data_IF_030851399875
#
_entry.id   IF_030851399875
#
_cell.length_a   1.000
_cell.length_b   1.000
_cell.length_c   1.000
_cell.angle_alpha   90.00
_cell.angle_beta   90.00
_cell.angle_gamma   90.00
#
_symmetry.space_group_name_H-M   'P 1'
#
loop_
_entity.id
_entity.type
_entity.pdbx_description
1 polymer ?
#
# COMPACT_ATOMS: atom_id res chain seq x y z
N UNK A 1 32.29 -51.70 64.92
CA UNK A 1 33.27 -50.64 63.93
C UNK A 1 32.50 -50.83 62.89
N UNK A 2 31.98 -49.72 62.38
CA UNK A 2 30.53 -49.36 61.33
C UNK A 2 31.06 -49.59 60.37
N UNK A 3 29.59 -50.37 59.51
CA UNK A 3 29.58 -50.08 58.11
C UNK A 3 29.37 -49.07 57.11
N UNK A 4 29.68 -48.50 56.02
CA UNK A 4 29.26 -47.22 55.60
C UNK A 4 28.15 -47.56 55.07
N UNK A 5 27.45 -45.95 55.20
CA UNK A 5 25.74 -46.01 54.68
C UNK A 5 26.13 -45.94 52.84
N UNK A 6 24.93 -46.51 52.12
CA UNK A 6 24.85 -45.55 50.90
C UNK A 6 23.97 -44.60 50.95
N UNK A 7 24.44 -43.54 49.94
CA UNK A 7 23.52 -42.34 49.52
C UNK A 7 22.83 -42.61 48.26
N UNK A 8 21.89 -42.28 48.68
CA UNK A 8 20.54 -42.83 46.96
C UNK A 8 20.88 -40.90 45.93
N UNK A 9 21.60 -41.20 45.15
CA UNK A 9 21.54 -40.17 44.29
C UNK A 9 21.14 -41.29 42.77
N UNK A 10 19.97 -40.99 43.05
CA UNK A 10 18.88 -40.64 41.55
C UNK A 10 19.25 -40.96 40.34
N UNK A 11 18.26 -42.26 40.00
CA UNK A 11 17.76 -42.76 38.47
C UNK A 11 17.23 -41.40 37.44
N UNK A 12 18.78 -41.64 36.47
CA UNK A 12 17.74 -40.73 34.94
C UNK A 12 18.44 -41.60 33.80
N UNK A 13 17.54 -42.80 33.32
CA UNK A 13 17.99 -43.42 32.27
C UNK A 13 17.43 -42.43 31.17
N UNK A 14 18.29 -42.06 30.16
CA UNK A 14 17.40 -41.29 28.65
C UNK A 14 18.82 -41.80 27.41
N UNK A 15 18.69 -42.68 27.12
CA UNK A 15 18.66 -43.00 25.01
C UNK A 15 19.70 -42.56 25.00
N UNK A 16 21.12 -42.72 24.69
CA UNK A 16 21.82 -41.81 24.01
C UNK A 16 21.10 -42.10 22.23
N UNK A 17 20.04 -41.60 21.78
CA UNK A 17 20.09 -41.24 20.70
C UNK A 17 21.19 -40.55 19.54
N UNK A 18 21.89 -41.53 19.08
CA UNK A 18 22.08 -40.97 17.88
C UNK A 18 21.49 -40.31 16.74
N UNK A 19 21.70 -38.41 16.69
CA UNK A 19 21.25 -38.08 15.82
C UNK A 19 21.98 -38.29 14.34
N UNK A 20 21.68 -39.40 13.74
CA UNK A 20 22.49 -39.24 12.45
C UNK A 20 21.65 -38.02 11.67
N UNK A 21 22.16 -37.05 11.20
CA UNK A 21 21.50 -36.28 10.37
C UNK A 21 21.89 -36.79 9.18
N UNK A 22 20.80 -37.73 8.74
CA UNK A 22 20.93 -37.82 7.21
C UNK A 22 19.92 -36.84 6.80
N UNK A 23 20.97 -35.69 5.72
CA UNK A 23 20.77 -34.57 5.03
C UNK A 23 20.25 -35.17 3.43
N UNK A 24 19.15 -35.77 3.22
CA UNK A 24 18.43 -35.99 2.37
C UNK A 24 17.64 -35.31 1.86
N UNK A 25 18.18 -35.19 0.55
CA UNK A 25 17.92 -34.28 -0.68
C UNK A 25 16.69 -34.23 -1.04
N UNK A 26 16.23 -33.17 -1.66
CA UNK A 26 14.85 -33.01 -2.42
C UNK A 26 13.78 -32.40 -1.83
N UNK A 27 12.83 -31.17 -1.61
CA UNK A 27 12.66 -30.51 -2.73
C UNK A 27 12.98 -29.02 -2.67
N UNK A 28 13.60 -28.69 -3.77
CA UNK A 28 13.34 -27.00 -4.06
C UNK A 28 11.49 -26.61 -4.78
N UNK A 29 10.78 -26.96 -4.21
CA UNK A 29 9.41 -26.71 -4.54
C UNK A 29 9.53 -25.53 -3.24
N UNK A 30 8.86 -24.65 -3.05
CA UNK A 30 8.52 -24.00 -1.78
C UNK A 30 8.60 -22.50 -1.15
N UNK A 31 9.18 -21.87 -2.57
CA UNK A 31 9.92 -20.78 -1.77
C UNK A 31 9.43 -19.28 -3.22
N UNK A 32 7.98 -19.11 -3.92
CA UNK A 32 8.31 -17.72 -3.92
C UNK A 32 6.92 -17.13 -3.02
N UNK A 33 7.39 -16.26 -1.64
CA UNK A 33 6.24 -15.61 -0.93
C UNK A 33 6.06 -14.83 -2.39
N UNK A 34 5.05 -14.48 -2.78
CA UNK A 34 4.34 -13.35 -3.46
C UNK A 34 4.62 -12.39 -2.26
N UNK A 35 5.31 -11.37 -2.38
CA UNK A 35 4.98 -10.65 -1.22
C UNK A 35 3.42 -9.86 -1.94
N UNK A 36 2.30 -9.78 -0.89
CA UNK A 36 1.30 -9.50 -1.28
C UNK A 36 1.37 -8.05 -1.20
N UNK A 37 1.21 -7.26 -1.88
CA UNK A 37 1.37 -5.51 -1.85
C UNK A 37 0.27 -5.09 -0.60
N UNK A 38 0.67 -4.40 0.24
CA UNK A 38 -0.32 -4.27 1.73
C UNK A 38 -0.44 -3.16 1.56
N UNK A 39 -1.91 -2.76 1.90
CA UNK A 39 -2.27 -1.29 1.21
C UNK A 39 -2.54 -1.03 2.73
N UNK A 40 -2.44 0.76 2.84
CA UNK A 40 -3.45 1.39 4.13
C UNK A 40 -4.34 2.36 3.81
N UNK A 41 -5.55 2.24 3.65
CA UNK A 41 -6.47 3.29 3.52
C UNK A 41 -6.68 4.29 4.46
N UNK A 42 -6.51 5.77 4.93
CA UNK A 42 -6.90 6.74 5.17
C UNK A 42 -8.18 7.56 5.28
N UNK A 43 -8.71 6.98 5.82
CA UNK A 43 -10.62 7.82 6.36
C UNK A 43 -11.34 8.35 6.94
N UNK A 44 -10.10 8.30 8.42
CA UNK A 44 -10.70 9.17 9.39
C UNK A 44 -10.44 10.29 9.54
N UNK A 45 -9.25 10.70 8.78
CA UNK A 45 -9.15 12.25 8.02
C UNK A 45 -8.74 12.36 7.11
N UNK A 46 -8.56 14.26 6.81
CA UNK A 46 -7.89 14.47 5.00
C UNK A 46 -6.71 15.07 5.67
N UNK A 47 -5.86 14.75 4.50
CA UNK A 47 -4.30 15.28 4.68
C UNK A 47 -4.05 16.36 3.17
N UNK A 48 -3.60 17.39 3.24
CA UNK A 48 -2.70 17.64 1.41
C UNK A 48 -1.97 16.21 1.11
N UNK A 49 -2.05 17.04 -0.48
CA UNK A 49 -0.55 15.96 -0.95
C UNK A 49 0.36 15.37 -0.07
N UNK A 50 1.07 16.63 0.28
CA UNK A 50 2.36 16.57 0.70
C UNK A 50 2.38 16.13 2.03
N UNK A 51 1.79 16.06 2.89
CA UNK A 51 1.31 15.31 4.00
C UNK A 51 0.86 13.76 4.27
N UNK A 52 0.05 13.56 3.23
CA UNK A 52 -0.22 12.38 3.15
C UNK A 52 0.75 11.62 2.41
N UNK A 53 1.78 12.10 1.46
CA UNK A 53 2.79 11.22 1.58
C UNK A 53 3.83 11.29 2.86
N UNK A 54 4.44 11.85 3.50
CA UNK A 54 4.84 12.31 5.02
C UNK A 54 4.34 11.14 5.44
N UNK A 55 3.09 10.89 5.61
CA UNK A 55 2.06 10.47 6.44
C UNK A 55 2.44 8.64 6.19
N UNK A 56 2.71 8.36 4.75
CA UNK A 56 2.88 6.62 4.79
C UNK A 56 4.09 6.70 4.71
N UNK A 57 5.29 7.40 4.40
CA UNK A 57 6.86 7.23 4.68
C UNK A 57 6.89 7.18 6.28
N UNK A 58 6.35 7.74 7.03
CA UNK A 58 6.25 7.67 8.47
C UNK A 58 5.62 6.04 8.83
N UNK A 59 5.30 5.66 8.08
CA UNK A 59 4.20 4.20 8.53
C UNK A 59 5.13 3.11 7.66
N UNK A 60 6.33 3.72 7.14
CA UNK A 60 7.19 2.41 6.17
C UNK A 60 6.98 2.40 4.96
N UNK A 61 5.46 3.41 4.11
CA UNK A 61 4.53 2.85 3.30
C UNK A 61 5.49 3.80 2.54
N UNK A 62 4.52 4.31 1.24
CA UNK A 62 4.80 4.93 -0.14
C UNK A 62 3.25 5.26 -0.46
N UNK A 63 2.67 6.27 -0.36
CA UNK A 63 1.13 6.84 -1.21
C UNK A 63 1.35 5.82 -2.67
N UNK A 64 0.06 5.66 -3.21
CA UNK A 64 -0.22 4.53 -3.95
C UNK A 64 0.37 4.62 -5.18
N UNK A 65 0.40 3.88 -6.09
CA UNK A 65 0.92 4.20 -7.50
C UNK A 65 -0.11 2.90 -8.70
N UNK A 66 -0.69 3.59 -9.27
CA UNK A 66 -1.63 2.87 -10.06
C UNK A 66 -1.15 2.53 -11.64
N UNK A 67 -0.54 2.00 -12.13
CA UNK A 67 0.17 1.94 -13.30
C UNK A 67 -0.52 0.81 -14.24
N UNK A 68 -1.75 0.24 -13.89
CA UNK A 68 -2.23 -0.85 -14.77
C UNK A 68 -3.75 -1.61 -14.06
N UNK A 69 -4.52 -2.13 -15.14
CA UNK A 69 -5.93 -2.68 -14.85
C UNK A 69 -5.40 -3.50 -13.49
N UNK A 70 -4.72 -4.21 -13.14
CA UNK A 70 -4.49 -5.58 -12.37
C UNK A 70 -4.28 -4.55 -10.81
N UNK A 71 -3.69 -3.37 -10.67
CA UNK A 71 -3.33 -2.66 -9.70
C UNK A 71 -4.41 -1.89 -9.20
N UNK A 72 -5.26 -1.35 -10.39
CA UNK A 72 -6.39 -0.40 -9.95
C UNK A 72 -7.39 -1.65 -9.69
N UNK A 73 -7.79 -2.87 -9.95
CA UNK A 73 -8.68 -3.89 -9.50
C UNK A 73 -8.49 -4.27 -7.80
N UNK A 74 -7.19 -4.34 -7.56
CA UNK A 74 -6.40 -4.91 -6.07
C UNK A 74 -6.70 -3.48 -5.15
N UNK A 75 -7.00 -2.44 -5.67
CA UNK A 75 -7.06 -1.06 -5.14
C UNK A 75 -8.63 -1.23 -4.63
N UNK A 76 -9.35 -1.00 -5.90
CA UNK A 76 -11.02 -1.27 -5.37
C UNK A 76 -11.51 -1.93 -4.37
N UNK A 77 -10.48 -3.48 -4.74
CA UNK A 77 -11.21 -4.17 -3.71
C UNK A 77 -10.75 -3.99 -2.60
N UNK A 78 -9.75 -3.80 -2.03
CA UNK A 78 -9.32 -2.80 -0.78
C UNK A 78 -10.72 -2.03 -0.38
N UNK A 79 -10.63 -1.15 -1.10
CA UNK A 79 -11.61 0.03 -0.87
C UNK A 79 -12.90 -0.28 -0.47
N UNK A 80 -13.22 -1.23 -1.64
CA UNK A 80 -14.99 -1.81 -1.10
C UNK A 80 -14.75 -2.42 0.01
N UNK A 81 -13.69 -3.54 0.66
CA UNK A 81 -13.44 -4.27 1.90
C UNK A 81 -13.51 -3.46 2.68
N UNK A 82 -13.06 -1.80 2.77
CA UNK A 82 -12.74 -1.26 4.01
C UNK A 82 -14.10 -0.62 4.55
N UNK A 83 -15.66 -1.14 3.60
CA UNK A 83 -16.81 -0.58 4.57
C UNK A 83 -16.78 1.06 3.60
N UNK A 84 -15.92 1.55 3.46
CA UNK A 84 -15.86 3.29 2.85
C UNK A 84 -17.49 4.03 2.62
N UNK A 85 -17.84 3.35 1.60
CA UNK A 85 -19.23 3.65 1.12
C UNK A 85 -20.42 2.96 2.04
N UNK A 86 -20.10 2.53 3.38
CA UNK A 86 -21.20 2.44 3.93
C UNK A 86 -21.29 3.12 4.91
N UNK A 87 -20.22 4.07 5.31
CA UNK A 87 -20.10 5.29 6.28
C UNK A 87 -20.77 6.45 5.66
N UNK A 88 -22.26 6.36 4.85
CA UNK A 88 -22.75 7.74 4.21
C UNK A 88 -21.60 8.11 3.88
N UNK A 89 -20.81 8.21 2.82
CA UNK A 89 -19.71 8.64 2.20
C UNK A 89 -19.78 8.19 0.76
N UNK A 90 -20.52 8.84 0.11
CA UNK A 90 -21.03 8.98 -1.61
C UNK A 90 -19.89 8.52 -2.75
N UNK A 91 -18.80 9.79 -2.39
CA UNK A 91 -17.71 10.25 -3.29
C UNK A 91 -16.28 9.94 -2.76
N UNK A 92 -15.51 9.42 -3.19
CA UNK A 92 -14.36 9.04 -3.21
C UNK A 92 -13.54 9.90 -3.67
N UNK A 93 -12.54 10.51 -2.78
CA UNK A 93 -11.02 11.10 -3.69
C UNK A 93 -9.92 10.89 -2.99
N UNK A 94 -8.91 10.51 -3.13
CA UNK A 94 -8.21 9.48 -2.58
C UNK A 94 -6.43 10.04 -3.43
N UNK A 95 -5.69 10.72 -2.68
CA UNK A 95 -4.83 11.14 -3.19
C UNK A 95 -3.72 9.57 -2.84
N UNK A 96 -3.06 9.58 -4.41
CA UNK A 96 -2.12 8.99 -5.35
C UNK A 96 -0.62 9.55 -5.12
N UNK A 97 0.22 8.73 -5.44
CA UNK A 97 1.59 9.23 -5.42
C UNK A 97 1.75 9.90 -6.82
N UNK A 98 0.82 9.70 -7.86
CA UNK A 98 1.00 10.56 -9.12
C UNK A 98 1.03 12.34 -8.93
N UNK A 99 2.07 12.76 -9.62
CA UNK A 99 2.55 14.41 -9.78
C UNK A 99 3.17 14.81 -10.71
N UNK A 100 3.53 15.40 -11.30
CA UNK A 100 4.20 16.43 -12.28
C UNK A 100 4.85 17.67 -11.87
N UNK A 101 4.97 17.75 -10.36
CA UNK A 101 5.56 19.04 -9.45
C UNK A 101 6.89 19.03 -10.45
N UNK A 102 7.52 17.90 -10.67
CA UNK A 102 9.24 18.14 -11.19
C UNK A 102 9.36 18.41 -12.42
N UNK A 103 8.33 18.54 -13.01
CA UNK A 103 8.11 18.75 -14.49
C UNK A 103 6.79 18.85 -15.29
N UNK A 104 6.85 19.77 -16.00
CA UNK A 104 4.91 20.41 -16.07
C UNK A 104 4.80 19.56 -17.11
N UNK A 105 3.34 18.50 -17.15
CA UNK A 105 2.86 17.52 -18.20
C UNK A 105 3.81 16.43 -18.41
N UNK A 106 4.60 15.93 -17.41
CA UNK A 106 5.49 14.84 -16.95
C UNK A 106 5.26 14.16 -15.32
N UNK A 107 3.82 13.50 -16.26
CA UNK A 107 3.48 12.71 -14.60
C UNK A 107 4.54 11.87 -14.12
N UNK A 108 3.93 11.26 -13.06
CA UNK A 108 5.32 9.89 -12.86
C UNK A 108 4.64 9.75 -11.48
N UNK A 109 4.63 8.61 -10.93
CA UNK A 109 4.49 7.93 -9.45
C UNK A 109 5.65 8.23 -8.69
N UNK A 110 5.52 9.23 -7.72
CA UNK A 110 6.69 9.52 -6.82
C UNK A 110 7.07 8.36 -5.83
N UNK A 111 6.07 7.08 -5.76
CA UNK A 111 6.64 5.85 -5.15
C UNK A 111 7.40 5.01 -5.89
N UNK A 112 7.32 5.21 -7.35
CA UNK A 112 8.20 4.24 -7.87
C UNK A 112 9.02 4.74 -8.84
N UNK A 113 8.90 5.75 -8.88
CA UNK A 113 9.90 7.02 -10.25
C UNK A 113 9.68 6.68 -12.13
N UNK A 114 7.80 5.63 -11.81
CA UNK A 114 7.86 5.32 -13.26
C UNK A 114 6.91 6.47 -13.48
N UNK A 115 7.10 6.54 -15.35
CA UNK A 115 6.14 7.39 -15.41
C UNK A 115 4.48 6.66 -15.80
N UNK A 116 3.27 7.20 -15.66
CA UNK A 116 1.77 7.66 -15.42
C UNK A 116 2.05 7.06 -17.12
N UNK A 117 1.47 6.08 -17.41
CA UNK A 117 1.21 4.80 -18.64
C UNK A 117 -0.16 4.52 -18.64
N UNK A 118 -0.51 4.37 -17.43
CA UNK A 118 -1.85 3.84 -17.43
C UNK A 118 -2.90 4.96 -17.97
N UNK A 119 -3.44 4.96 -18.95
CA UNK A 119 -4.68 6.08 -19.14
C UNK A 119 -5.88 5.47 -18.55
N UNK A 120 -6.20 6.03 -17.37
CA UNK A 120 -7.42 6.32 -16.61
C UNK A 120 -7.96 7.54 -16.25
N UNK A 121 -7.82 8.52 -16.81
CA UNK A 121 -7.88 9.43 -16.56
C UNK A 121 -9.54 10.39 -16.87
N UNK A 122 -9.93 10.40 -15.99
CA UNK A 122 -11.18 11.28 -16.25
C UNK A 122 -11.64 11.42 -17.58
N UNK A 123 -12.57 11.81 -18.30
CA UNK A 123 -12.83 12.58 -19.63
C UNK A 123 -12.35 13.86 -19.38
N UNK A 124 -11.28 14.67 -20.08
CA UNK A 124 -10.67 15.96 -19.87
C UNK A 124 -9.47 15.88 -18.84
N UNK A 125 -9.00 14.61 -18.07
CA UNK A 125 -8.12 15.65 -17.51
C UNK A 125 -6.66 14.92 -17.96
N UNK A 126 -5.53 14.78 -17.57
CA UNK A 126 -5.61 16.15 -16.44
C UNK A 126 -5.72 17.49 -17.35
N UNK A 127 -6.19 18.31 -16.92
CA UNK A 127 -6.42 19.76 -17.41
C UNK A 127 -5.74 20.95 -16.82
N UNK A 128 -4.90 20.71 -15.95
CA UNK A 128 -4.32 21.87 -15.13
C UNK A 128 -4.91 22.94 -14.55
N UNK A 129 -6.33 23.11 -13.86
CA UNK A 129 -7.14 23.95 -13.70
C UNK A 129 -6.85 25.17 -12.66
N UNK A 130 -6.55 26.40 -13.11
CA UNK A 130 -6.28 27.35 -12.30
C UNK A 130 -7.26 27.61 -10.76
N UNK A 131 -6.86 27.05 -9.80
CA UNK A 131 -7.87 27.27 -8.59
C UNK A 131 -6.87 28.67 -7.54
N UNK A 132 -7.99 29.50 -7.52
CA UNK A 132 -8.12 30.84 -7.19
C UNK A 132 -6.81 31.88 -8.25
N UNK A 133 -5.50 32.72 -7.57
CA UNK A 133 -5.17 33.70 -8.08
C UNK A 133 -4.02 32.16 -8.89
N UNK A 134 -3.27 31.71 -7.74
CA UNK A 134 -1.86 31.26 -8.31
C UNK A 134 -1.14 29.55 -7.72
N UNK A 135 -2.82 28.83 -7.57
CA UNK A 135 -2.88 27.31 -7.73
C UNK A 135 -3.12 27.00 -9.16
N UNK A 136 -2.25 25.78 -9.48
CA UNK A 136 -2.73 25.16 -10.32
C UNK A 136 -2.74 24.13 -10.05
N UNK A 137 -3.40 22.83 -10.85
CA UNK A 137 -3.79 21.09 -9.98
C UNK A 137 -2.24 20.55 -10.68
N UNK A 138 -1.62 19.65 -9.84
CA UNK A 138 -0.52 19.28 -9.78
C UNK A 138 -0.62 17.73 -9.31
N UNK A 139 -1.49 17.73 -8.51
CA UNK A 139 -0.97 15.98 -7.80
C UNK A 139 -2.12 15.21 -8.06
N UNK A 140 -1.85 13.46 -8.36
CA UNK A 140 -3.08 13.30 -8.80
C UNK A 140 -3.81 12.20 -7.90
N UNK A 141 -5.63 12.61 -7.41
CA UNK A 141 -6.69 11.68 -7.14
C UNK A 141 -7.48 10.67 -7.99
N UNK A 142 -7.46 9.60 -7.37
CA UNK A 142 -8.22 8.51 -7.65
C UNK A 142 -9.56 8.84 -7.00
N UNK A 143 -10.62 9.13 -7.95
CA UNK A 143 -11.96 9.23 -7.77
C UNK A 143 -13.13 9.02 -8.08
N UNK A 144 -14.28 8.59 -7.55
CA UNK A 144 -14.84 7.39 -7.88
C UNK A 144 -16.46 8.44 -7.37
N UNK A 145 -17.65 8.33 -7.87
CA UNK A 145 -18.86 9.36 -7.38
C UNK A 145 -19.92 8.17 -7.57
N UNK A 146 -20.46 7.93 -6.87
CA UNK A 146 -21.36 6.60 -7.21
C UNK A 146 -22.99 7.36 -7.25
N UNK A 147 -23.07 8.55 -7.55
CA UNK A 147 -24.28 9.23 -7.91
C UNK A 147 -24.27 9.03 -9.82
N UNK A 148 -23.46 8.70 -10.12
CA UNK A 148 -23.16 8.72 -11.75
C UNK A 148 -22.89 10.11 -12.23
N UNK A 149 -22.14 10.89 -11.70
CA UNK A 149 -21.20 11.89 -12.10
C UNK A 149 -20.00 11.85 -12.99
N UNK A 150 -19.78 10.38 -13.49
CA UNK A 150 -19.27 9.76 -14.64
C UNK A 150 -18.01 9.82 -14.60
N UNK A 151 -17.35 9.78 -13.19
CA UNK A 151 -16.17 9.89 -12.73
C UNK A 151 -16.70 7.94 -12.01
N UNK A 152 -15.73 7.46 -12.27
CA UNK A 152 -15.88 5.91 -11.78
C UNK A 152 -14.09 5.19 -11.80
N UNK A 153 -13.56 5.39 -10.21
CA UNK A 153 -12.30 4.82 -10.17
C UNK A 153 -11.61 5.24 -11.61
N UNK A 154 -11.39 6.76 -11.75
CA UNK A 154 -10.41 7.32 -12.46
C UNK A 154 -9.65 8.33 -11.97
N UNK A 155 -8.65 8.88 -12.69
CA UNK A 155 -8.00 10.29 -12.15
C UNK A 155 -7.85 11.32 -12.82
N UNK A 156 -7.27 11.78 -11.56
CA UNK A 156 -8.04 13.71 -11.72
C UNK A 156 -6.98 14.56 -11.05
N UNK A 157 -6.57 15.62 -11.94
CA UNK A 157 -5.17 16.32 -11.11
C UNK A 157 -5.89 17.16 -10.00
N UNK A 158 -5.28 17.47 -9.14
CA UNK A 158 -5.93 18.36 -8.18
C UNK A 158 -4.94 19.46 -7.22
N UNK A 159 -5.13 20.49 -7.11
CA UNK A 159 -4.67 21.42 -6.43
C UNK A 159 -3.61 20.65 -5.30
N UNK A 160 -2.39 20.40 -5.44
CA UNK A 160 -1.88 19.92 -3.68
C UNK A 160 -2.17 19.79 -2.46
N UNK A 161 -2.73 21.05 -2.37
CA UNK A 161 -3.22 22.00 -0.95
C UNK A 161 -4.45 21.26 -0.44
N UNK A 162 -4.86 20.72 -1.71
CA UNK A 162 -6.31 20.05 -1.20
C UNK A 162 -6.66 19.28 0.31
N UNK A 163 -7.65 19.01 0.87
CA UNK A 163 -7.74 17.97 1.78
C UNK A 163 -8.11 17.08 1.54
N UNK A 164 -7.62 15.68 0.85
CA UNK A 164 -8.34 14.14 1.01
C UNK A 164 -8.27 13.21 1.28
N UNK A 165 -8.91 11.94 1.47
CA UNK A 165 -8.45 11.16 2.04
C UNK A 165 -7.46 10.42 1.13
N UNK A 166 -6.44 9.15 1.68
CA UNK A 166 -5.12 8.96 0.72
C UNK A 166 -4.90 7.52 0.79
N UNK A 167 -4.05 6.75 0.05
CA UNK A 167 -4.01 5.54 0.43
C UNK A 167 -2.48 4.85 0.09
N UNK A 168 -1.89 4.26 0.88
CA UNK A 168 -0.50 4.05 0.91
C UNK A 168 -0.77 2.67 0.35
N UNK A 169 0.96 2.21 0.65
CA UNK A 169 1.27 0.76 -0.07
C UNK A 169 2.36 0.38 0.08
N UNK A 170 2.78 -0.46 0.56
CA UNK A 170 4.51 -1.39 0.31
C UNK A 170 4.80 -1.51 -0.92
N UNK A 171 6.08 -1.45 -1.30
CA UNK A 171 6.78 -2.03 -2.76
C UNK A 171 7.31 -3.00 -2.22
N UNK A 172 6.76 -3.80 -3.22
CA UNK A 172 8.06 -4.90 -3.29
C UNK A 172 9.52 -4.94 -3.30
N UNK A 173 10.50 -5.09 -2.70
CA UNK A 173 11.98 -4.68 -2.33
C UNK A 173 12.59 -6.02 -2.89
#
# INVERSE_FOLDING_TARGET
MARPLLSPIILLFMVSTLFRLSASNRDAIGYRVLQQKSYYLGTTFRLNWHKAAAFCRSQGLFLVSINSQSQLDEVIEYINKSGFFNANESNLQLWTSGNDLGEKNQFLWTSTGERITFNQWTQGEPNHAQVGNCTVEHCVVLQHYQNGLGATYSFDDRACEWQYYFMCESLDC
#
